data_IF_114314530931
#
_entry.id   IF_114314530931
#
_cell.length_a   1.000
_cell.length_b   1.000
_cell.length_c   1.000
_cell.angle_alpha   90.00
_cell.angle_beta   90.00
_cell.angle_gamma   90.00
#
_symmetry.space_group_name_H-M   'P 1'
#
loop_
_entity.id
_entity.type
_entity.pdbx_description
1 polymer ?
#
# COMPACT_ATOMS: atom_id res chain seq x y z
N UNK A 1 5.43 -12.93 -15.04
CA UNK A 1 6.01 -11.84 -15.03
C UNK A 1 6.80 -13.78 -14.11
N UNK A 2 8.02 -13.45 -14.88
CA UNK A 2 9.16 -14.35 -13.95
C UNK A 2 9.08 -14.37 -12.67
N UNK A 3 8.56 -15.75 -12.10
CA UNK A 3 8.50 -15.83 -11.01
C UNK A 3 9.85 -15.34 -10.02
N UNK A 4 10.13 -14.95 -8.86
CA UNK A 4 11.29 -14.87 -8.14
C UNK A 4 11.96 -16.26 -8.01
N UNK A 5 12.75 -16.55 -7.44
CA UNK A 5 13.72 -17.49 -7.31
C UNK A 5 13.70 -17.53 -5.75
N UNK A 6 12.99 -19.16 -5.65
CA UNK A 6 12.87 -18.99 -4.30
C UNK A 6 13.85 -18.92 -2.92
N UNK A 7 15.38 -19.42 -3.63
CA UNK A 7 16.31 -19.56 -2.93
C UNK A 7 17.31 -19.02 -3.46
N UNK A 8 18.03 -18.26 -3.78
CA UNK A 8 18.74 -17.70 -4.81
C UNK A 8 20.70 -18.62 -4.47
N UNK A 9 20.66 -18.05 -3.37
CA UNK A 9 22.33 -18.54 -2.98
C UNK A 9 21.95 -20.34 -3.02
N UNK A 10 20.90 -20.88 -1.98
CA UNK A 10 21.06 -22.11 -1.86
C UNK A 10 20.87 -22.81 -3.32
N UNK A 11 20.38 -22.28 -4.47
CA UNK A 11 20.46 -22.79 -5.54
C UNK A 11 21.63 -22.60 -6.36
N UNK A 12 22.27 -21.53 -6.01
CA UNK A 12 23.54 -21.12 -6.38
C UNK A 12 24.97 -22.15 -5.89
N UNK A 13 24.77 -22.61 -4.86
CA UNK A 13 25.87 -23.58 -4.15
C UNK A 13 25.39 -25.10 -4.77
N UNK A 14 24.15 -25.20 -5.15
CA UNK A 14 23.66 -26.49 -5.57
C UNK A 14 24.27 -27.13 -7.48
N UNK A 15 24.45 -25.63 -7.95
CA UNK A 15 24.86 -25.22 -9.06
C UNK A 15 25.80 -25.09 -9.22
N UNK A 16 26.99 -24.77 -8.39
CA UNK A 16 28.04 -25.00 -8.32
C UNK A 16 28.72 -26.30 -8.11
N UNK A 17 28.49 -26.84 -7.46
CA UNK A 17 28.62 -28.04 -7.14
C UNK A 17 28.39 -29.38 -7.81
N UNK A 18 27.14 -29.09 -8.33
CA UNK A 18 26.39 -30.18 -9.64
C UNK A 18 26.53 -30.18 -10.72
N UNK A 19 27.04 -28.93 -11.57
CA UNK A 19 27.09 -28.57 -13.13
C UNK A 19 28.51 -27.30 -13.27
N UNK A 20 28.65 -28.00 -14.31
CA UNK A 20 29.79 -27.16 -15.49
C UNK A 20 30.10 -26.01 -15.30
N UNK A 21 28.97 -25.43 -14.89
CA UNK A 21 28.06 -23.78 -15.46
C UNK A 21 29.54 -23.20 -14.97
N UNK A 22 29.50 -21.83 -15.74
CA UNK A 22 30.47 -20.31 -15.79
C UNK A 22 29.47 -19.56 -14.29
N UNK A 23 30.51 -19.28 -13.80
CA UNK A 23 30.06 -18.31 -12.88
C UNK A 23 29.66 -17.45 -12.97
N UNK A 24 29.39 -16.65 -14.17
CA UNK A 24 28.77 -15.97 -14.98
C UNK A 24 27.36 -15.86 -15.16
N UNK A 25 27.24 -17.07 -15.53
CA UNK A 25 25.81 -17.70 -16.09
C UNK A 25 25.33 -18.16 -14.66
N UNK A 26 25.93 -18.59 -14.00
CA UNK A 26 24.94 -18.86 -12.56
C UNK A 26 24.89 -17.82 -11.67
N UNK A 27 25.69 -16.12 -11.83
CA UNK A 27 25.07 -15.32 -11.16
C UNK A 27 23.93 -14.44 -11.90
N UNK A 28 23.71 -14.63 -13.52
CA UNK A 28 22.84 -14.12 -14.37
C UNK A 28 21.57 -14.80 -13.77
N UNK A 29 21.67 -15.90 -13.70
CA UNK A 29 20.64 -16.62 -13.34
C UNK A 29 20.39 -16.58 -11.93
N UNK A 30 20.94 -16.52 -10.74
CA UNK A 30 20.47 -16.35 -9.25
C UNK A 30 20.19 -14.57 -9.07
N UNK A 31 20.57 -13.93 -10.21
CA UNK A 31 20.81 -12.28 -9.71
C UNK A 31 21.89 -12.24 -8.59
N UNK A 32 22.79 -13.14 -8.81
CA UNK A 32 23.98 -12.91 -7.69
C UNK A 32 25.32 -12.13 -8.47
N UNK A 33 26.36 -11.75 -7.99
CA UNK A 33 27.33 -11.32 -8.70
C UNK A 33 28.53 -12.20 -8.82
N UNK A 34 29.67 -12.24 -10.02
CA UNK A 34 29.97 -13.36 -10.15
C UNK A 34 31.56 -14.10 -9.02
N UNK A 35 31.79 -12.55 -8.32
CA UNK A 35 32.03 -13.09 -7.05
C UNK A 35 31.55 -13.41 -5.73
N UNK A 36 30.00 -13.16 -5.72
CA UNK A 36 29.74 -14.01 -4.82
C UNK A 36 29.53 -15.62 -5.10
N UNK A 37 29.36 -16.00 -6.29
CA UNK A 37 29.45 -17.06 -7.07
C UNK A 37 30.91 -17.66 -6.28
N UNK A 38 31.75 -16.99 -6.53
CA UNK A 38 32.58 -17.36 -6.35
C UNK A 38 33.20 -17.37 -4.87
N UNK A 39 33.02 -17.24 -4.20
CA UNK A 39 32.73 -16.96 -2.61
C UNK A 39 31.98 -18.25 -1.74
N UNK A 40 31.21 -18.70 -2.91
CA UNK A 40 30.34 -19.90 -2.68
C UNK A 40 31.33 -20.70 -3.14
N UNK A 41 32.28 -20.88 -4.07
CA UNK A 41 32.57 -21.83 -4.67
C UNK A 41 34.13 -22.08 -3.60
N UNK A 42 34.45 -21.04 -3.27
CA UNK A 42 35.42 -21.41 -2.33
C UNK A 42 35.52 -21.20 -0.99
N UNK A 43 34.16 -22.41 -0.32
CA UNK A 43 33.16 -22.12 0.50
C UNK A 43 33.64 -21.28 1.79
N UNK A 44 33.85 -20.01 1.43
CA UNK A 44 33.99 -18.54 2.16
C UNK A 44 32.79 -18.09 2.38
N UNK A 45 31.76 -18.34 1.58
CA UNK A 45 30.38 -17.56 1.76
C UNK A 45 29.36 -18.56 2.47
N UNK A 46 28.98 -18.28 3.95
CA UNK A 46 27.86 -18.80 4.75
C UNK A 46 28.01 -20.38 4.98
N UNK A 47 29.01 -21.08 5.48
CA UNK A 47 29.14 -22.43 5.72
C UNK A 47 28.18 -23.16 6.56
N UNK A 48 26.71 -22.88 6.08
CA UNK A 48 25.30 -23.52 6.50
C UNK A 48 24.61 -24.03 5.20
N UNK A 49 24.64 -23.23 4.26
CA UNK A 49 23.85 -23.40 3.45
C UNK A 49 23.54 -24.95 3.00
N UNK A 50 22.58 -25.45 2.84
CA UNK A 50 22.23 -26.59 2.14
C UNK A 50 22.21 -26.46 0.68
N UNK A 51 22.72 -26.46 -0.51
CA UNK A 51 22.72 -26.42 -1.61
C UNK A 51 21.32 -27.13 -1.88
N UNK A 52 20.07 -26.29 -2.55
CA UNK A 52 18.60 -26.66 -2.59
C UNK A 52 18.53 -26.92 -4.68
N UNK A 53 18.31 -28.14 -5.00
CA UNK A 53 17.90 -28.58 -6.20
C UNK A 53 17.24 -27.77 -7.36
N UNK A 54 17.60 -27.29 -8.28
CA UNK A 54 16.23 -26.36 -8.92
C UNK A 54 15.69 -27.34 -10.00
N UNK A 55 16.27 -28.41 -10.55
CA UNK A 55 15.21 -29.07 -11.26
C UNK A 55 14.55 -29.97 -10.24
N UNK A 56 14.33 -30.26 -8.84
CA UNK A 56 13.65 -30.63 -8.50
C UNK A 56 12.66 -30.13 -8.07
N UNK A 57 12.52 -28.38 -7.94
CA UNK A 57 11.99 -27.63 -7.28
C UNK A 57 11.51 -27.00 -8.89
N UNK A 58 11.56 -28.03 -9.66
CA UNK A 58 11.06 -27.34 -11.12
C UNK A 58 11.48 -25.62 -11.79
N UNK A 59 12.30 -25.25 -11.07
CA UNK A 59 12.49 -23.76 -11.64
C UNK A 59 13.89 -24.30 -13.04
N UNK A 60 14.39 -25.35 -13.30
CA UNK A 60 15.19 -25.49 -14.37
C UNK A 60 15.16 -27.02 -14.79
N UNK A 61 15.21 -26.95 -15.96
CA UNK A 61 15.06 -28.49 -16.70
C UNK A 61 16.39 -28.60 -16.39
N UNK A 62 16.80 -30.33 -17.07
CA UNK A 62 18.24 -30.54 -17.38
C UNK A 62 18.71 -30.74 -18.61
N UNK A 63 17.61 -30.26 -19.47
CA UNK A 63 17.79 -29.74 -20.73
C UNK A 63 18.27 -28.51 -21.28
N UNK A 64 18.05 -27.43 -19.97
CA UNK A 64 18.92 -26.19 -19.74
C UNK A 64 19.87 -26.34 -19.58
N UNK A 65 20.29 -26.96 -18.75
CA UNK A 65 21.98 -27.11 -18.03
C UNK A 65 22.68 -27.54 -18.89
N UNK A 66 22.49 -29.19 -19.42
CA UNK A 66 23.33 -29.67 -20.41
C UNK A 66 23.31 -28.25 -21.70
N UNK A 67 22.15 -27.73 -22.03
CA UNK A 67 22.83 -26.65 -23.75
C UNK A 67 23.76 -25.56 -22.34
N UNK A 68 23.62 -25.59 -21.32
CA UNK A 68 24.46 -24.53 -20.64
C UNK A 68 26.11 -24.86 -20.37
N UNK A 69 25.74 -25.79 -20.11
CA UNK A 69 27.50 -27.14 -19.70
C UNK A 69 27.85 -26.90 -21.21
N UNK A 70 27.03 -26.60 -22.61
CA UNK A 70 28.16 -26.85 -23.95
C UNK A 70 28.50 -25.15 -24.45
N UNK A 71 27.91 -24.33 -23.81
CA UNK A 71 27.85 -23.01 -24.32
C UNK A 71 28.09 -22.25 -22.91
N UNK A 72 29.07 -21.44 -22.92
CA UNK A 72 29.81 -20.66 -21.44
C UNK A 72 28.95 -19.10 -21.64
N UNK A 73 28.32 -18.74 -22.79
CA UNK A 73 27.70 -17.43 -23.41
C UNK A 73 26.14 -17.67 -23.16
N UNK A 74 25.63 -19.20 -22.83
CA UNK A 74 24.01 -19.38 -22.84
C UNK A 74 23.54 -18.70 -21.19
N UNK A 75 22.34 -17.76 -21.60
CA UNK A 75 21.75 -17.42 -20.24
C UNK A 75 20.86 -18.41 -20.05
N UNK A 76 20.87 -18.90 -19.00
CA UNK A 76 19.89 -19.84 -18.55
C UNK A 76 18.29 -19.22 -18.13
N UNK A 77 17.53 -20.02 -18.38
CA UNK A 77 16.16 -19.60 -18.28
C UNK A 77 14.95 -20.01 -17.53
N UNK A 78 14.66 -19.42 -16.76
CA UNK A 78 13.61 -20.40 -16.07
C UNK A 78 12.31 -21.03 -16.33
N UNK A 79 12.48 -22.25 -16.14
CA UNK A 79 11.09 -22.83 -16.79
C UNK A 79 9.77 -22.56 -16.19
N UNK A 80 8.72 -22.29 -17.05
CA UNK A 80 7.55 -21.99 -16.66
C UNK A 80 6.65 -23.58 -15.68
N UNK A 81 6.36 -22.85 -14.47
CA UNK A 81 5.99 -23.88 -13.45
C UNK A 81 4.84 -24.29 -14.04
N UNK A 82 4.85 -25.67 -14.53
CA UNK A 82 3.32 -26.54 -14.51
C UNK A 82 2.36 -26.59 -13.49
N UNK A 83 2.35 -25.96 -12.58
CA UNK A 83 1.30 -25.84 -11.56
C UNK A 83 1.07 -24.56 -11.68
N UNK A 84 0.04 -24.32 -12.59
CA UNK A 84 -0.60 -23.26 -12.23
C UNK A 84 -1.66 -22.77 -10.78
N UNK A 85 -1.13 -22.42 -9.81
CA UNK A 85 -1.64 -21.91 -8.10
C UNK A 85 -3.17 -21.32 -8.90
N UNK A 86 -4.31 -21.97 -8.26
CA UNK A 86 -5.67 -21.32 -8.87
C UNK A 86 -5.29 -19.69 -7.38
N UNK A 87 -5.79 -18.44 -8.19
CA UNK A 87 -5.69 -17.23 -7.77
C UNK A 87 -7.09 -17.65 -6.43
N UNK A 88 -6.58 -17.12 -5.75
CA UNK A 88 -7.15 -17.01 -4.33
C UNK A 88 -8.92 -16.58 -4.41
N UNK A 89 -9.41 -17.25 -4.22
CA UNK A 89 -10.81 -16.55 -4.65
C UNK A 89 -11.31 -15.12 -3.33
N UNK A 90 -11.77 -14.31 -4.14
CA UNK A 90 -12.32 -13.17 -3.32
C UNK A 90 -13.07 -13.58 -2.09
N UNK A 91 -12.86 -13.42 -0.71
CA UNK A 91 -13.66 -13.84 0.06
C UNK A 91 -15.26 -13.19 -0.09
N UNK A 92 -16.20 -14.23 -0.53
CA UNK A 92 -17.42 -13.65 -0.56
C UNK A 92 -18.35 -13.37 0.57
N UNK A 93 -19.26 -12.93 0.56
CA UNK A 93 -20.56 -12.34 1.49
C UNK A 93 -20.50 -13.56 2.76
N UNK A 94 -19.69 -12.85 4.12
CA UNK A 94 -19.58 -13.79 5.22
C UNK A 94 -21.34 -14.06 5.94
N UNK A 95 -21.99 -14.99 6.09
CA UNK A 95 -22.56 -15.38 6.63
C UNK A 95 -22.59 -15.48 8.32
N UNK A 96 -23.45 -14.17 8.53
CA UNK A 96 -23.73 -14.05 10.30
C UNK A 96 -24.84 -15.07 10.49
N UNK A 97 -24.68 -15.64 11.50
CA UNK A 97 -25.22 -16.79 12.05
C UNK A 97 -26.43 -16.01 12.83
N UNK A 98 -28.03 -16.77 12.71
CA UNK A 98 -29.16 -15.92 13.07
C UNK A 98 -29.14 -15.48 14.60
N UNK A 99 -28.40 -16.16 15.21
CA UNK A 99 -27.99 -15.49 16.64
C UNK A 99 -27.21 -14.03 16.97
N UNK A 100 -26.15 -13.82 16.04
CA UNK A 100 -25.45 -12.43 15.99
C UNK A 100 -26.39 -11.56 14.55
N UNK A 101 -27.69 -11.77 14.36
CA UNK A 101 -28.17 -11.05 13.59
C UNK A 101 -28.96 -9.17 14.33
N UNK A 102 -29.08 -9.94 15.18
CA UNK A 102 -29.62 -8.87 16.52
C UNK A 102 -28.60 -7.74 16.66
N UNK A 103 -27.48 -8.15 16.71
CA UNK A 103 -26.41 -7.17 16.66
C UNK A 103 -25.80 -6.71 15.76
N UNK A 104 -26.20 -6.78 14.11
CA UNK A 104 -26.31 -5.99 13.36
C UNK A 104 -26.97 -4.77 13.34
N UNK A 105 -28.28 -4.04 13.99
CA UNK A 105 -28.89 -2.59 14.08
C UNK A 105 -27.74 -2.10 14.78
N UNK A 106 -27.14 -2.95 16.12
CA UNK A 106 -26.28 -1.82 17.61
C UNK A 106 -25.05 -1.73 15.99
N UNK A 107 -24.04 -2.70 15.59
CA UNK A 107 -22.90 -2.18 15.08
C UNK A 107 -23.35 -0.82 13.77
N UNK A 108 -24.30 -1.32 12.82
CA UNK A 108 -24.60 0.19 11.79
C UNK A 108 -24.79 1.07 12.75
N UNK A 109 -25.47 1.38 14.23
CA UNK A 109 -25.50 2.14 15.01
C UNK A 109 -24.64 3.10 15.36
N UNK A 110 -23.67 1.76 15.71
CA UNK A 110 -22.09 2.58 15.87
C UNK A 110 -21.36 3.46 14.99
N UNK A 111 -21.53 3.04 13.70
CA UNK A 111 -20.61 3.14 12.82
C UNK A 111 -21.38 4.80 11.71
N UNK A 112 -22.58 4.39 12.25
CA UNK A 112 -23.15 6.20 11.94
C UNK A 112 -22.85 6.99 12.69
N UNK A 113 -22.77 6.96 14.46
CA UNK A 113 -22.42 7.52 14.86
C UNK A 113 -21.06 8.39 15.22
N UNK A 114 -20.20 6.93 15.04
CA UNK A 114 -18.52 7.24 14.98
C UNK A 114 -18.02 7.83 13.99
N UNK A 115 -18.71 7.36 12.59
CA UNK A 115 -17.70 7.34 11.09
C UNK A 115 -18.94 7.88 10.23
N UNK A 116 -19.31 9.08 10.49
CA UNK A 116 -20.17 9.66 9.36
C UNK A 116 -20.23 10.01 7.82
N UNK A 117 -18.32 9.53 8.29
CA UNK A 117 -18.03 9.88 6.67
C UNK A 117 -17.79 8.58 5.41
N UNK A 118 -18.79 7.28 6.54
CA UNK A 118 -18.86 5.77 5.85
C UNK A 118 -19.60 5.96 5.33
N UNK A 119 -19.93 6.05 3.48
CA UNK A 119 -20.84 5.84 2.75
C UNK A 119 -21.72 4.66 3.06
N UNK A 120 -23.13 4.56 2.14
CA UNK A 120 -24.03 3.30 2.92
C UNK A 120 -23.10 2.08 2.30
N UNK A 121 -22.76 2.14 1.15
CA UNK A 121 -21.59 0.92 -0.01
C UNK A 121 -20.55 0.05 1.03
N UNK A 122 -20.69 1.36 2.06
CA UNK A 122 -19.31 0.97 2.78
C UNK A 122 -19.59 0.47 3.62
N UNK A 123 -20.55 0.26 4.70
CA UNK A 123 -21.50 -0.31 5.57
C UNK A 123 -21.95 -1.34 5.35
N UNK A 124 -22.30 -1.79 3.89
CA UNK A 124 -22.91 -2.79 3.94
C UNK A 124 -21.46 -3.77 3.44
N UNK A 125 -20.83 -3.16 3.14
CA UNK A 125 -19.53 -4.25 2.80
C UNK A 125 -19.36 -4.90 4.10
N UNK A 126 -19.15 -3.79 5.40
CA UNK A 126 -18.59 -4.48 6.39
C UNK A 126 -19.71 -5.33 7.51
N UNK A 127 -20.69 -4.87 7.78
CA UNK A 127 -21.80 -5.41 8.28
C UNK A 127 -22.17 -6.46 7.36
N UNK A 128 -22.90 -6.77 6.35
CA UNK A 128 -23.27 -7.32 5.32
C UNK A 128 -24.73 -7.05 5.55
N UNK A 129 -25.53 -6.00 5.69
CA UNK A 129 -26.80 -5.61 5.56
C UNK A 129 -27.31 -5.03 4.87
N UNK A 130 -28.71 -4.70 4.48
CA UNK A 130 -29.07 -3.65 3.33
C UNK A 130 -29.35 -2.51 3.27
N UNK A 131 -29.41 -1.53 2.03
CA UNK A 131 -29.41 -0.28 1.99
C UNK A 131 -30.45 0.09 2.87
N UNK A 132 -31.83 -0.51 2.74
CA UNK A 132 -33.09 0.05 3.54
C UNK A 132 -32.75 -0.27 5.20
N UNK A 133 -32.29 -1.14 5.70
CA UNK A 133 -31.85 -1.47 7.11
C UNK A 133 -30.99 -0.23 7.41
N UNK A 134 -30.31 0.15 6.98
CA UNK A 134 -29.34 1.41 7.19
C UNK A 134 -30.04 2.46 7.46
N UNK A 135 -30.92 2.71 5.73
CA UNK A 135 -31.68 4.17 5.66
C UNK A 135 -32.66 3.66 7.19
N UNK A 136 -32.91 2.93 7.64
CA UNK A 136 -34.42 3.13 8.52
C UNK A 136 -33.56 2.95 9.97
N UNK A 137 -32.31 2.48 10.30
CA UNK A 137 -30.99 2.84 11.95
C UNK A 137 -31.50 4.38 11.23
N UNK A 138 -30.97 5.21 10.40
CA UNK A 138 -30.34 6.20 10.34
C UNK A 138 -31.80 7.36 10.75
N UNK A 139 -33.06 7.00 10.20
CA UNK A 139 -34.13 7.46 10.51
C UNK A 139 -35.04 7.15 11.49
N UNK A 140 -33.75 6.49 12.68
CA UNK A 140 -34.80 5.46 13.55
C UNK A 140 -36.23 4.71 13.43
N UNK A 141 -36.33 4.20 12.34
CA UNK A 141 -37.83 3.87 11.86
C UNK A 141 -37.85 2.21 11.82
N UNK A 142 -36.28 1.78 12.20
CA UNK A 142 -36.82 0.42 12.43
C UNK A 142 -37.45 -0.44 13.70
N UNK A 143 -38.35 -1.32 13.68
CA UNK A 143 -39.36 -1.19 14.56
C UNK A 143 -38.33 -1.85 16.38
N UNK A 144 -36.75 -2.11 16.34
CA UNK A 144 -36.51 -1.72 17.84
C UNK A 144 -35.59 -0.79 17.89
N UNK A 145 -35.92 0.58 16.89
CA UNK A 145 -34.78 1.41 17.44
C UNK A 145 -35.23 1.65 18.92
N UNK A 146 -35.98 2.01 19.43
CA UNK A 146 -35.81 2.19 20.90
C UNK A 146 -34.79 1.68 22.02
N UNK A 147 -34.60 0.23 21.45
CA UNK A 147 -33.66 -0.65 22.19
C UNK A 147 -31.80 -0.97 22.00
N UNK A 148 -31.88 -0.20 20.49
CA UNK A 148 -30.68 -0.44 20.28
C UNK A 148 -29.57 0.57 20.89
N UNK A 149 -28.52 -0.23 21.16
CA UNK A 149 -26.83 0.35 21.85
C UNK A 149 -26.15 0.30 20.90
N UNK A 150 -25.09 1.45 20.67
CA UNK A 150 -24.20 1.61 19.55
C UNK A 150 -23.07 0.50 19.85
N UNK A 151 -22.54 -0.63 19.32
CA UNK A 151 -21.62 -1.22 20.05
C UNK A 151 -20.39 -1.55 18.60
N UNK A 152 -19.66 -1.27 18.80
CA UNK A 152 -18.12 -1.57 17.65
C UNK A 152 -18.54 -2.87 17.33
N UNK A 153 -18.25 -2.84 15.90
CA UNK A 153 -18.54 -3.92 14.67
C UNK A 153 -17.74 -4.72 14.83
N UNK A 154 -16.18 -4.37 14.80
CA UNK A 154 -15.02 -5.65 15.58
C UNK A 154 -14.69 -6.38 16.54
N UNK A 155 -15.43 -5.51 17.49
CA UNK A 155 -15.91 -6.44 19.05
C UNK A 155 -16.56 -7.44 18.57
N UNK A 156 -17.51 -6.84 17.80
CA UNK A 156 -18.77 -8.22 17.23
C UNK A 156 -18.47 -9.17 16.42
N UNK A 157 -17.51 -8.91 15.88
CA UNK A 157 -16.69 -9.92 14.66
C UNK A 157 -17.39 -9.78 13.59
N UNK A 158 -18.05 -8.99 13.43
CA UNK A 158 -18.55 -8.50 11.86
C UNK A 158 -17.87 -8.34 10.99
N UNK A 159 -16.66 -7.38 11.27
CA UNK A 159 -15.75 -6.44 10.36
C UNK A 159 -14.12 -7.28 11.50
N UNK A 160 -12.84 -7.32 10.43
CA UNK A 160 -11.88 -7.46 11.24
C UNK A 160 -11.58 -5.54 11.46
N UNK A 161 -10.44 -5.13 12.09
CA UNK A 161 -10.01 -3.92 12.33
C UNK A 161 -9.31 -3.21 11.20
N UNK A 162 -8.67 -4.36 10.33
CA UNK A 162 -8.06 -3.47 9.22
C UNK A 162 -8.83 -3.33 7.93
N UNK A 163 -10.02 -4.20 7.98
CA UNK A 163 -11.01 -3.74 7.08
C UNK A 163 -11.95 -2.76 7.49
N UNK A 164 -12.11 -2.68 8.80
CA UNK A 164 -12.65 -1.25 8.97
C UNK A 164 -11.42 0.32 9.09
N UNK A 165 -10.37 0.13 9.07
CA UNK A 165 -9.17 1.12 8.73
C UNK A 165 -9.15 1.41 7.38
N UNK A 166 -9.39 0.41 6.91
CA UNK A 166 -8.83 0.92 5.16
C UNK A 166 -10.40 1.31 4.60
N UNK A 167 -11.52 0.91 5.08
CA UNK A 167 -12.63 1.74 4.81
C UNK A 167 -12.69 3.09 5.04
N UNK A 168 -12.32 2.85 5.87
CA UNK A 168 -12.49 4.65 6.35
C UNK A 168 -11.35 5.69 5.64
N UNK A 169 -10.32 5.15 5.65
CA UNK A 169 -9.25 5.28 5.00
C UNK A 169 -9.24 5.77 3.55
N UNK A 170 -10.62 4.95 2.93
CA UNK A 170 -11.40 5.09 1.34
C UNK A 170 -12.07 5.91 1.76
N UNK A 171 -12.72 6.23 2.57
CA UNK A 171 -13.87 7.49 2.88
C UNK A 171 -13.86 8.67 3.36
N UNK A 172 -12.59 8.49 4.12
CA UNK A 172 -11.63 9.69 3.87
C UNK A 172 -11.13 10.57 2.51
N UNK A 173 -10.72 9.56 1.57
CA UNK A 173 -9.80 10.02 0.60
C UNK A 173 -11.20 10.30 -0.48
N UNK A 174 -12.32 9.87 -0.60
CA UNK A 174 -13.44 10.02 -1.39
C UNK A 174 -14.14 11.09 -0.88
N UNK A 175 -14.33 11.24 0.10
CA UNK A 175 -14.61 12.86 0.49
C UNK A 175 -13.35 14.14 0.40
N UNK A 176 -13.84 14.51 -0.44
CA UNK A 176 -13.57 16.06 -1.26
C UNK A 176 -12.93 16.67 0.53
N UNK A 177 -11.85 17.37 0.35
CA UNK A 177 -11.65 18.31 1.69
C UNK A 177 -12.58 18.86 1.19
N UNK A 178 -13.64 18.81 2.54
CA UNK A 178 -14.35 20.46 2.78
C UNK A 178 -13.58 21.34 3.63
N UNK A 179 -12.56 22.31 1.94
CA UNK A 179 -12.12 22.97 2.72
C UNK A 179 -13.35 24.48 3.60
N UNK A 180 -13.26 23.80 5.25
CA UNK A 180 -13.96 24.41 6.12
C UNK A 180 -13.54 24.29 7.17
N UNK A 181 -13.16 25.22 8.17
CA UNK A 181 -13.01 25.78 9.92
C UNK A 181 -11.46 25.28 9.67
N UNK A 182 -10.24 26.01 9.25
CA UNK A 182 -9.15 26.25 9.83
C UNK A 182 -9.75 27.13 11.26
N UNK A 183 -10.05 26.34 12.34
CA UNK A 183 -9.29 26.69 13.45
C UNK A 183 -7.90 26.54 13.80
N UNK A 184 -7.59 28.00 14.37
CA UNK A 184 -6.01 28.64 14.36
C UNK A 184 -5.28 27.30 14.19
N UNK A 185 -5.07 27.20 13.23
CA UNK A 185 -3.49 26.19 12.36
C UNK A 185 -2.23 27.04 12.40
N UNK A 186 -1.08 26.29 13.41
CA UNK A 186 -0.41 26.90 13.17
C UNK A 186 0.25 27.23 12.26
N UNK A 187 1.26 28.44 12.00
CA UNK A 187 1.55 28.18 10.51
C UNK A 187 2.61 27.10 9.79
N UNK A 188 2.92 26.51 8.90
CA UNK A 188 3.79 25.51 8.62
C UNK A 188 5.26 26.16 9.17
N UNK A 189 6.21 24.84 9.85
CA UNK A 189 6.81 25.31 10.61
C UNK A 189 7.89 26.14 9.81
N UNK A 190 8.51 25.88 8.54
CA UNK A 190 8.76 26.25 7.13
C UNK A 190 9.04 27.76 7.26
N UNK A 191 7.48 28.08 7.44
CA UNK A 191 7.39 29.87 7.29
C UNK A 191 7.64 30.59 9.31
N UNK A 192 7.87 29.83 10.62
CA UNK A 192 8.20 30.63 11.20
C UNK A 192 9.78 30.12 11.80
N UNK A 193 10.64 29.46 10.71
CA UNK A 193 12.07 29.68 10.94
C UNK A 193 13.03 29.93 9.80
N UNK A 194 12.09 30.45 8.59
CA UNK A 194 12.48 31.08 7.60
C UNK A 194 13.34 32.36 8.95
N UNK A 195 14.77 32.72 8.20
CA UNK A 195 15.30 33.87 8.32
C UNK A 195 14.46 35.20 7.87
N UNK A 196 14.72 36.22 8.38
CA UNK A 196 13.75 37.91 7.96
C UNK A 196 14.46 37.90 7.25
N UNK A 197 14.93 37.76 5.45
CA UNK A 197 15.42 38.42 4.65
C UNK A 197 14.18 39.85 4.20
N UNK A 198 14.83 40.71 5.43
CA UNK A 198 14.03 41.96 5.03
C UNK A 198 14.62 42.66 3.66
N UNK A 199 13.48 42.09 2.20
CA UNK A 199 13.90 43.13 1.27
C UNK A 199 13.82 44.32 1.59
N UNK A 200 15.32 45.39 1.61
CA UNK A 200 14.81 46.43 1.30
C UNK A 200 14.53 46.70 -0.26
N UNK A 201 13.30 46.87 -0.41
CA UNK A 201 13.08 47.73 -1.55
C UNK A 201 13.57 49.07 -1.27
N UNK A 202 14.77 49.31 -1.56
CA UNK A 202 15.25 50.58 -2.38
C UNK A 202 14.24 51.18 -3.36
N UNK A 203 13.09 52.07 -2.09
CA UNK A 203 12.17 52.45 -2.81
C UNK A 203 12.77 53.93 -3.42
N UNK A 204 13.18 54.10 -5.10
CA UNK A 204 13.74 54.90 -5.89
C UNK A 204 12.90 56.73 -5.11
N UNK A 205 13.64 57.86 -4.74
CA UNK A 205 13.06 58.72 -4.12
C UNK A 205 12.42 59.60 -5.40
N UNK A 206 12.39 59.47 -6.60
CA UNK A 206 12.34 60.30 -7.61
C UNK A 206 10.48 59.60 -8.28
N UNK A 207 10.54 58.07 -7.38
CA UNK A 207 8.74 57.43 -7.88
C UNK A 207 8.06 58.04 -6.82
N UNK A 208 8.79 58.04 -5.34
CA UNK A 208 7.89 58.73 -4.59
C UNK A 208 7.26 60.27 -4.94
N UNK A 209 8.36 60.76 -5.11
CA UNK A 209 8.28 62.41 -5.58
C UNK A 209 7.12 62.50 -6.61
N UNK A 210 7.69 61.74 -7.81
CA UNK A 210 6.35 61.53 -8.84
C UNK A 210 4.94 61.81 -8.69
N UNK A 211 4.75 60.35 -7.56
CA UNK A 211 3.60 60.06 -6.99
C UNK A 211 2.66 61.06 -5.69
N UNK A 212 3.83 61.94 -5.60
CA UNK A 212 3.25 63.29 -4.00
C UNK A 212 2.84 64.21 -5.22
N UNK A 213 3.39 64.52 -6.56
CA UNK A 213 3.52 65.70 -7.26
C UNK A 213 2.17 65.71 -7.98
N UNK A 214 1.89 64.21 -8.18
CA UNK A 214 0.47 63.92 -9.01
C UNK A 214 -0.77 64.08 -8.14
N UNK A 215 -0.39 63.98 -7.00
CA UNK A 215 -1.35 64.33 -5.80
C UNK A 215 -2.05 65.59 -5.52
N UNK A 216 -1.12 66.55 -5.75
CA UNK A 216 -0.92 68.18 -5.14
C UNK A 216 -1.39 69.02 -6.82
N UNK A 217 -2.17 68.47 -7.64
CA UNK A 217 -1.71 69.31 -9.03
C UNK A 217 -3.59 69.74 -9.28
N UNK A 218 -4.30 69.00 -8.46
CA UNK A 218 -6.06 69.35 -8.90
C UNK A 218 -6.35 69.81 -7.43
N UNK A 219 -6.22 71.72 -7.82
CA UNK A 219 -6.92 72.38 -6.85
C UNK A 219 -6.53 73.76 -7.73
N UNK A 220 -6.42 74.70 -8.22
CA UNK A 220 -6.99 75.71 -8.51
C UNK A 220 -7.22 76.19 -10.09
N UNK A 221 -8.42 77.10 -10.30
CA UNK A 221 -9.01 77.71 -11.55
C UNK A 221 -10.12 76.61 -12.30
#
# INVERSE_FOLDING_TARGET
MPQPLLMPKATAVWLVDNTALSFRQIGEFCGLHELEVKAIADDEAEKGIKGLDPIQTGQLTREEIEAGEKDSGHKLKMSTPKVTLPQAKRRGPRYTPVSRRQDRPNAILWLVRNHPELKDAQVMRLVGTTKTTIQAIRERTHWNAANLTPVDPVSLGLCSQLDLDHEVQRAARSMPQVAGEEGPHLLPAEETTAPLVEEEKELDPETVLAKLRGMTGGDAE
#
